data_IF_357755797761
#
_entry.id   IF_357755797761
#
_cell.length_a   1.000
_cell.length_b   1.000
_cell.length_c   1.000
_cell.angle_alpha   90.00
_cell.angle_beta   90.00
_cell.angle_gamma   90.00
#
_symmetry.space_group_name_H-M   'P 1'
#
loop_
_entity.id
_entity.type
_entity.pdbx_description
1 polymer ?
#
# COMPACT_ATOMS: atom_id res chain seq x y z
N UNK A 1 -3.64 -17.78 4.98
CA UNK A 1 -3.52 -16.46 5.39
C UNK A 1 -4.14 -15.46 4.26
N UNK A 2 -4.88 -14.92 4.63
CA UNK A 2 -5.61 -13.99 3.95
C UNK A 2 -4.36 -13.15 3.16
N UNK A 3 -5.49 -12.73 2.36
CA UNK A 3 -4.40 -11.84 0.90
C UNK A 3 -4.84 -10.38 0.89
N UNK A 4 -5.13 -10.15 2.21
CA UNK A 4 -5.45 -8.66 2.57
C UNK A 4 -5.24 -8.07 3.52
N UNK A 5 -4.08 -8.88 4.42
CA UNK A 5 -4.07 -9.01 5.71
C UNK A 5 -3.23 -7.47 6.29
N UNK A 6 -2.56 -7.21 4.85
CA UNK A 6 -1.48 -5.86 4.98
C UNK A 6 -2.69 -4.72 4.70
N UNK A 7 -3.95 -4.48 4.19
CA UNK A 7 -4.77 -3.18 3.97
C UNK A 7 -6.28 -3.16 4.50
N UNK A 8 -6.97 -2.72 5.63
CA UNK A 8 -8.06 -2.22 5.64
C UNK A 8 -8.51 -1.16 4.80
N UNK A 9 -9.28 -1.44 3.82
CA UNK A 9 -10.33 -0.01 3.64
C UNK A 9 -11.07 0.14 4.35
N UNK A 10 -11.68 1.27 4.63
CA UNK A 10 -12.68 1.75 5.13
C UNK A 10 -13.77 2.93 4.26
N UNK A 11 -14.69 1.76 3.62
CA UNK A 11 -15.55 2.35 2.18
C UNK A 11 -16.54 4.06 2.92
N UNK A 12 -16.83 3.61 4.14
CA UNK A 12 -17.58 4.74 4.39
C UNK A 12 -16.61 6.50 4.38
N UNK A 13 -15.75 6.55 4.73
CA UNK A 13 -14.69 7.92 4.96
C UNK A 13 -13.54 7.76 3.66
N UNK A 14 -13.65 6.76 2.73
CA UNK A 14 -13.10 6.30 1.37
C UNK A 14 -11.24 6.48 1.96
N UNK A 15 -11.29 5.63 3.47
CA UNK A 15 -9.53 5.93 4.10
C UNK A 15 -9.19 4.31 3.66
N UNK A 16 -8.04 4.14 4.07
CA UNK A 16 -7.35 2.79 4.10
C UNK A 16 -6.27 3.08 5.25
N UNK A 17 -6.41 2.04 5.75
CA UNK A 17 -4.79 1.48 6.30
C UNK A 17 -4.30 0.59 6.10
N UNK A 18 -2.72 0.89 5.91
CA UNK A 18 -1.90 -0.22 5.55
C UNK A 18 -0.73 0.03 6.38
N UNK A 19 -0.75 -1.62 6.94
CA UNK A 19 0.31 -1.77 7.82
C UNK A 19 1.28 -2.34 7.36
N UNK A 20 2.39 -1.55 7.58
CA UNK A 20 3.64 -1.50 6.65
C UNK A 20 4.89 -2.99 7.24
N UNK A 21 4.27 -3.39 8.51
CA UNK A 21 4.81 -4.43 8.49
C UNK A 21 4.17 -6.06 8.03
N UNK A 22 2.67 -5.86 8.04
CA UNK A 22 2.42 -6.71 7.06
C UNK A 22 2.51 -6.95 5.44
N UNK A 23 2.71 -5.82 5.04
CA UNK A 23 3.10 -5.06 3.75
C UNK A 23 4.49 -5.53 3.25
N UNK A 24 5.23 -5.59 4.43
CA UNK A 24 6.76 -5.62 4.50
C UNK A 24 7.20 -7.36 4.68
N UNK A 25 6.16 -8.73 5.28
CA UNK A 25 6.28 -9.71 5.16
C UNK A 25 5.86 -9.98 3.59
N UNK A 26 4.56 -9.26 3.05
CA UNK A 26 4.42 -9.77 1.64
C UNK A 26 5.57 -9.62 0.52
N UNK A 27 5.92 -8.37 1.27
CA UNK A 27 7.78 -7.74 -0.15
C UNK A 27 8.21 -8.83 -0.26
N UNK A 28 8.90 -9.41 1.08
CA UNK A 28 9.95 -10.11 1.33
C UNK A 28 9.38 -11.51 0.35
N UNK A 29 8.26 -12.35 0.25
CA UNK A 29 7.72 -13.48 0.20
C UNK A 29 7.69 -12.98 -1.51
N UNK A 30 6.79 -11.98 -1.99
CA UNK A 30 6.86 -11.48 -3.24
C UNK A 30 8.54 -11.49 -3.73
N UNK A 31 9.62 -10.90 -3.05
CA UNK A 31 11.07 -10.79 -3.62
C UNK A 31 11.04 -12.34 -4.03
N UNK A 32 10.76 -13.14 -3.06
CA UNK A 32 11.46 -14.50 -3.56
C UNK A 32 10.48 -15.65 -4.34
N UNK A 33 9.38 -15.10 -4.63
CA UNK A 33 8.60 -15.70 -5.83
C UNK A 33 8.84 -14.57 -7.13
N UNK A 34 9.24 -13.72 -6.74
CA UNK A 34 9.54 -12.34 -8.38
C UNK A 34 8.16 -11.64 -8.68
N UNK A 35 7.24 -11.95 -7.91
CA UNK A 35 5.25 -11.59 -7.63
C UNK A 35 5.47 -10.00 -7.26
N UNK A 36 6.90 -9.02 -7.22
CA UNK A 36 6.52 -8.15 -6.56
C UNK A 36 6.01 -6.52 -7.34
N UNK A 37 5.92 -6.99 -8.88
CA UNK A 37 5.24 -6.15 -9.19
C UNK A 37 4.18 -6.61 -9.47
N UNK A 38 3.20 -7.46 -9.35
CA UNK A 38 1.69 -7.95 -9.24
C UNK A 38 1.26 -7.52 -7.83
N UNK A 39 1.84 -7.37 -6.48
CA UNK A 39 1.92 -7.19 -5.33
C UNK A 39 1.45 -5.64 -5.24
N UNK A 40 2.46 -4.57 -5.85
CA UNK A 40 1.62 -3.43 -5.47
C UNK A 40 0.91 -3.32 -6.51
N UNK A 41 1.04 -3.21 -7.79
CA UNK A 41 -0.46 -3.27 -8.83
C UNK A 41 -1.42 -3.86 -8.43
N UNK A 42 -1.66 -4.45 -7.66
CA UNK A 42 -2.71 -5.49 -6.69
C UNK A 42 -3.31 -3.77 -5.69
N UNK A 43 -2.33 -3.44 -4.90
CA UNK A 43 -2.17 -2.46 -3.80
C UNK A 43 -2.56 -1.07 -4.18
N UNK A 44 -2.07 -0.81 -5.66
CA UNK A 44 -2.63 0.60 -6.26
C UNK A 44 -4.11 0.49 -6.96
N UNK A 45 -4.51 -0.82 -7.29
CA UNK A 45 -5.77 -0.86 -7.71
C UNK A 45 -6.82 -1.33 -6.26
N UNK A 46 -6.50 -1.42 -4.98
CA UNK A 46 -7.39 -1.35 -4.25
C UNK A 46 -7.15 0.06 -3.38
N UNK A 47 -6.22 0.94 -3.37
CA UNK A 47 -6.28 2.52 -3.50
C UNK A 47 -6.99 3.06 -4.29
N UNK A 48 -7.10 2.41 -5.05
CA UNK A 48 -7.80 3.54 -6.42
C UNK A 48 -9.50 4.18 -5.31
N UNK A 49 -9.00 5.66 -6.12
CA UNK A 49 -10.06 6.39 -5.17
C UNK A 49 -10.36 5.98 -3.68
N UNK A 50 -9.49 5.64 -2.91
CA UNK A 50 -9.13 6.02 -1.46
C UNK A 50 -8.74 7.49 -0.97
N UNK A 51 -9.05 8.36 -0.62
CA UNK A 51 -9.64 9.96 -0.57
C UNK A 51 -8.22 9.90 0.51
N UNK A 52 -7.73 9.36 1.35
CA UNK A 52 -7.18 8.95 2.95
C UNK A 52 -6.35 8.13 2.97
N UNK A 53 -4.91 7.79 2.89
CA UNK A 53 -4.18 5.85 3.28
C UNK A 53 -3.20 6.71 4.78
N UNK A 54 -3.52 5.97 5.31
CA UNK A 54 -2.88 5.95 6.69
C UNK A 54 -2.20 4.83 7.13
N UNK A 55 -0.82 4.76 7.40
CA UNK A 55 0.61 3.62 7.35
C UNK A 55 0.67 3.35 8.50
N UNK A 56 0.67 2.60 9.07
CA UNK A 56 0.99 1.68 10.32
C UNK A 56 2.19 1.39 10.70
N UNK A 57 2.69 1.02 11.87
CA UNK A 57 3.84 0.30 12.22
C UNK A 57 4.86 0.80 10.88
N UNK A 58 5.42 1.94 10.48
CA UNK A 58 6.05 2.63 9.74
C UNK A 58 7.64 2.48 10.53
N UNK A 59 8.22 1.82 11.20
CA UNK A 59 9.75 1.39 11.89
C UNK A 59 9.55 -0.12 10.82
N UNK A 60 8.67 -0.47 10.13
CA UNK A 60 8.90 -1.68 9.05
C UNK A 60 9.47 -0.55 7.72
N UNK A 61 9.24 0.50 7.41
CA UNK A 61 9.45 1.30 6.14
C UNK A 61 11.01 1.57 6.61
N UNK A 62 11.64 1.29 7.27
CA UNK A 62 13.49 1.11 7.17
C UNK A 62 13.52 0.63 5.26
N UNK A 63 13.43 -0.15 5.06
CA UNK A 63 13.50 -0.84 3.48
C UNK A 63 13.47 0.33 2.67
N UNK A 64 14.32 0.99 1.65
CA UNK A 64 14.20 2.12 1.30
C UNK A 64 13.76 1.55 -0.26
N UNK A 65 13.87 0.39 -0.61
CA UNK A 65 13.46 -0.07 -1.64
C UNK A 65 11.70 -0.28 -1.53
N UNK A 66 11.32 -0.68 -0.23
CA UNK A 66 9.83 -0.64 0.33
C UNK A 66 8.87 1.05 0.08
N UNK A 67 9.98 1.22 0.78
CA UNK A 67 9.60 3.06 0.97
C UNK A 67 9.47 3.50 -0.37
N UNK A 68 10.21 3.21 -0.98
CA UNK A 68 9.76 4.35 -2.63
C UNK A 68 9.07 3.39 -3.15
N UNK A 69 9.12 2.27 -3.18
CA UNK A 69 7.83 1.53 -3.89
C UNK A 69 6.26 2.26 -3.72
N UNK A 70 6.11 2.11 -2.37
CA UNK A 70 5.24 2.64 -1.80
C UNK A 70 4.84 3.78 -1.84
N UNK A 71 5.20 4.85 -1.88
CA UNK A 71 5.61 6.66 -1.72
C UNK A 71 5.18 5.96 -3.38
N UNK A 72 5.70 5.77 -4.63
CA UNK A 72 5.12 5.72 -5.61
C UNK A 72 3.88 5.46 -6.00
N UNK A 73 3.40 4.27 -5.28
CA UNK A 73 1.74 3.99 -5.13
C UNK A 73 0.79 5.29 -4.82
N UNK A 74 1.14 5.43 -3.59
CA UNK A 74 0.43 6.57 -3.45
C UNK A 74 0.30 7.97 -3.24
N UNK A 75 1.81 8.17 -4.36
CA UNK A 75 1.38 9.85 -5.18
C UNK A 75 0.68 9.57 -6.10
N UNK A 76 0.17 8.39 -6.73
CA UNK A 76 -0.64 8.05 -7.93
C UNK A 76 -2.02 8.23 -7.93
N UNK A 77 -2.32 8.21 -6.93
CA UNK A 77 -4.08 8.45 -6.09
C UNK A 77 -4.18 10.15 -5.86
N UNK A 78 -2.91 10.46 -5.06
CA UNK A 78 -2.68 11.52 -4.73
C UNK A 78 -2.64 12.97 -5.54
N UNK A 79 -2.31 13.04 -6.74
CA UNK A 79 -2.74 13.67 -7.68
C UNK A 79 -3.84 13.71 -8.39
N UNK A 80 -5.03 12.94 -8.04
CA UNK A 80 -5.79 12.68 -8.17
C UNK A 80 -7.18 13.58 -8.02
N UNK A 81 -6.50 14.74 -6.71
CA UNK A 81 -7.53 15.33 -6.08
C UNK A 81 -7.88 16.69 -7.08
N UNK A 82 -9.05 16.78 -7.60
CA UNK A 82 -9.44 18.02 -7.97
C UNK A 82 -9.79 19.00 -6.61
N UNK A 83 -8.80 20.11 -6.83
CA UNK A 83 -9.11 21.20 -6.28
C UNK A 83 -10.48 22.12 -6.71
N UNK A 84 -11.18 21.83 -5.53
CA UNK A 84 -12.44 22.67 -5.82
C UNK A 84 -12.67 23.87 -4.87
#
# INVERSE_FOLDING_TARGET
MNRRDFLTLNRRDRSAVVSCEQLYMRYVDAEAEGTTAELFDRLSRDLRGVGAVRLTDTQWLSCEDLKKRLHAVLLQDSERQPAD
#
